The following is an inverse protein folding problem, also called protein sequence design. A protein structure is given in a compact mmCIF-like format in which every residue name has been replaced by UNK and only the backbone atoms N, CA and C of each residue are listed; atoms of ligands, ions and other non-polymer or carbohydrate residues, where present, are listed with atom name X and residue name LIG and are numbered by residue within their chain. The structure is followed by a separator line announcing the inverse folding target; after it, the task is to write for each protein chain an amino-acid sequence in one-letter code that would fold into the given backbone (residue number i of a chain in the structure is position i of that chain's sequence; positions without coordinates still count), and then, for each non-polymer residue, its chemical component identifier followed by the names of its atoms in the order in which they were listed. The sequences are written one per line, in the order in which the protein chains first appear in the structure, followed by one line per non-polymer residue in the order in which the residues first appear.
data_IF_775974424571
#
_entry.id   IF_775974424571
#
_cell.length_a   1.000
_cell.length_b   1.000
_cell.length_c   1.000
_cell.angle_alpha   90.00
_cell.angle_beta   90.00
_cell.angle_gamma   90.00
#
_symmetry.space_group_name_H-M   'P 1'
#
loop_
_entity.id
_entity.type
_entity.pdbx_description
1 polymer ?
#
# COMPACT_ATOMS: atom_id res chain seq x y z
N UNK A 1 37.79 31.42 -49.63
CA UNK A 1 36.48 31.67 -48.81
C UNK A 1 36.08 30.40 -48.70
N UNK A 2 35.73 29.39 -49.59
CA UNK A 2 34.78 28.22 -49.74
C UNK A 2 35.22 27.34 -48.55
N UNK A 3 36.83 26.89 -48.08
CA UNK A 3 37.17 26.27 -47.52
C UNK A 3 36.80 26.91 -46.04
N UNK A 4 36.69 27.91 -45.61
CA UNK A 4 36.65 28.44 -44.28
C UNK A 4 35.38 28.30 -43.57
N UNK A 5 34.68 28.66 -44.96
CA UNK A 5 33.26 28.27 -44.54
C UNK A 5 32.80 26.97 -44.27
N UNK A 6 33.47 26.19 -44.98
CA UNK A 6 32.84 24.60 -45.04
C UNK A 6 33.18 24.29 -43.54
N UNK A 7 34.70 24.44 -42.95
CA UNK A 7 34.96 24.39 -41.87
C UNK A 7 34.29 24.77 -40.56
N UNK A 8 33.69 26.01 -40.88
CA UNK A 8 32.84 26.66 -40.15
C UNK A 8 31.61 25.98 -39.51
N UNK A 9 30.89 25.53 -41.19
CA UNK A 9 29.76 24.44 -41.29
C UNK A 9 29.94 23.81 -40.40
N UNK A 10 30.74 22.46 -40.84
CA UNK A 10 31.21 21.38 -39.87
C UNK A 10 31.78 21.57 -38.43
N UNK A 11 32.46 22.53 -38.25
CA UNK A 11 32.02 23.13 -36.56
C UNK A 11 30.94 23.36 -36.21
N UNK A 12 30.29 24.07 -36.58
CA UNK A 12 28.49 24.56 -36.10
C UNK A 12 27.82 22.86 -36.07
N UNK A 13 27.65 21.96 -37.07
CA UNK A 13 26.81 20.39 -37.32
C UNK A 13 27.95 20.05 -35.90
N UNK A 14 29.15 19.82 -35.40
CA UNK A 14 29.36 18.50 -34.93
C UNK A 14 29.38 19.35 -33.42
N UNK A 15 28.94 20.62 -32.88
CA UNK A 15 28.38 21.44 -31.67
C UNK A 15 26.92 20.80 -31.62
N UNK A 16 25.86 20.94 -32.91
CA UNK A 16 24.55 20.70 -32.66
C UNK A 16 24.04 19.19 -32.66
N UNK A 17 25.64 17.98 -33.08
CA UNK A 17 25.16 16.54 -32.97
C UNK A 17 25.53 16.39 -31.54
N UNK A 18 26.28 17.18 -30.83
CA UNK A 18 27.05 16.99 -29.50
C UNK A 18 25.86 17.60 -28.06
N UNK A 19 24.78 17.53 -29.02
CA UNK A 19 23.29 17.95 -27.57
C UNK A 19 23.95 16.03 -26.77
N UNK A 20 24.63 16.17 -25.66
CA UNK A 20 24.45 15.69 -24.66
C UNK A 20 23.15 15.59 -23.97
N UNK A 21 21.97 15.15 -24.22
CA UNK A 21 21.15 14.59 -23.66
C UNK A 21 21.86 14.57 -22.02
N UNK A 22 21.89 15.60 -21.30
CA UNK A 22 22.10 15.34 -20.08
C UNK A 22 20.54 14.65 -19.28
N UNK A 23 20.50 13.36 -19.01
CA UNK A 23 19.59 13.21 -18.44
C UNK A 23 19.95 13.67 -16.71
N UNK A 24 19.24 14.52 -16.89
CA UNK A 24 18.64 14.82 -15.08
C UNK A 24 18.18 13.94 -14.41
N UNK A 25 19.16 13.12 -13.40
CA UNK A 25 18.47 12.57 -12.42
C UNK A 25 17.23 12.60 -11.77
N UNK A 26 15.72 11.86 -11.81
CA UNK A 26 14.91 11.93 -11.32
C UNK A 26 14.90 12.85 -10.05
N UNK A 27 14.49 13.52 -9.90
CA UNK A 27 14.52 14.44 -8.49
C UNK A 27 12.88 13.92 -7.32
N UNK A 28 13.39 13.04 -6.24
CA UNK A 28 11.92 12.92 -5.79
C UNK A 28 12.38 13.35 -4.14
N UNK A 29 10.89 14.01 -4.07
CA UNK A 29 10.82 13.56 -2.49
C UNK A 29 10.68 12.73 -1.23
N UNK A 30 11.60 12.28 -0.40
CA UNK A 30 11.39 11.58 0.11
C UNK A 30 10.53 11.22 1.23
N UNK A 31 9.61 11.05 1.71
CA UNK A 31 8.19 11.62 2.05
C UNK A 31 8.44 11.00 4.12
N UNK A 32 8.16 9.85 4.13
CA UNK A 32 8.25 9.23 5.67
C UNK A 32 7.01 9.15 6.16
N UNK A 33 6.36 9.77 5.81
CA UNK A 33 5.02 10.16 6.49
C UNK A 33 4.22 8.58 6.77
N UNK A 34 3.55 8.46 7.73
CA UNK A 34 2.45 7.46 7.51
C UNK A 34 1.06 7.62 7.03
N UNK A 35 0.68 6.61 6.30
CA UNK A 35 -0.57 6.84 5.32
C UNK A 35 -1.64 5.70 5.94
N UNK A 36 -3.10 5.93 5.88
CA UNK A 36 -3.91 5.04 5.94
C UNK A 36 -3.65 4.22 4.32
N UNK A 37 -3.88 3.41 3.97
CA UNK A 37 -3.73 2.34 2.47
C UNK A 37 -4.89 1.42 2.38
N UNK A 38 -6.23 1.45 1.54
CA UNK A 38 -7.50 1.07 1.87
C UNK A 38 -7.25 0.23 0.20
N UNK A 39 -7.37 -0.87 0.18
CA UNK A 39 -7.18 -1.66 -0.83
C UNK A 39 -8.50 -2.85 -1.43
N UNK A 40 -9.32 -2.55 -2.45
CA UNK A 40 -10.61 -3.16 -2.84
C UNK A 40 -10.08 -4.14 -3.42
N UNK A 41 -10.90 -4.97 -3.64
CA UNK A 41 -10.62 -5.66 -4.88
C UNK A 41 -12.07 -6.02 -5.24
N UNK A 42 -12.26 -7.18 -6.15
CA UNK A 42 -13.84 -7.65 -6.70
C UNK A 42 -14.01 -8.57 -5.70
N UNK A 43 -13.69 -8.66 -4.82
CA UNK A 43 -14.50 -9.90 -3.69
C UNK A 43 -14.87 -9.22 -2.48
N UNK A 44 -16.03 -10.14 -2.31
CA UNK A 44 -16.89 -9.74 -0.60
C UNK A 44 -16.81 -11.19 -0.01
N UNK A 45 -15.87 -10.98 1.10
CA UNK A 45 -15.89 -12.18 2.21
C UNK A 45 -16.58 -12.06 3.06
N UNK A 46 -17.09 -13.33 4.05
CA UNK A 46 -17.88 -13.22 4.96
C UNK A 46 -16.87 -12.86 6.15
N UNK A 47 -16.87 -11.68 6.81
CA UNK A 47 -15.68 -11.24 8.02
C UNK A 47 -16.07 -11.65 9.17
N UNK A 48 -17.26 -11.70 9.69
CA UNK A 48 -18.33 -12.00 11.05
C UNK A 48 -19.88 -12.44 10.77
N UNK A 49 -20.20 -13.05 11.44
CA UNK A 49 -21.61 -12.90 11.73
C UNK A 49 -21.89 -11.83 13.00
N UNK A 50 -23.12 -11.63 12.65
CA UNK A 50 -24.01 -10.33 13.66
C UNK A 50 -24.47 -11.64 14.65
N UNK A 51 -24.44 -10.71 15.81
CA UNK A 51 -24.87 -11.24 17.11
C UNK A 51 -26.00 -11.53 17.20
N UNK A 52 -26.66 -10.88 16.97
CA UNK A 52 -28.48 -10.24 17.07
C UNK A 52 -28.81 -11.39 15.43
N UNK A 53 -28.51 -11.03 14.33
CA UNK A 53 -29.14 -11.41 12.99
C UNK A 53 -28.64 -12.87 12.69
N UNK A 54 -27.41 -13.11 13.08
CA UNK A 54 -26.36 -13.89 12.18
C UNK A 54 -26.79 -15.46 12.42
N UNK A 55 -27.63 -15.80 13.31
CA UNK A 55 -28.09 -16.83 13.53
C UNK A 55 -28.85 -17.92 12.05
N UNK A 56 -29.83 -16.98 11.59
CA UNK A 56 -30.28 -18.01 10.31
C UNK A 56 -29.00 -18.14 9.17
N UNK A 57 -28.09 -17.29 8.89
CA UNK A 57 -26.92 -17.25 8.00
C UNK A 57 -26.21 -18.26 8.34
N UNK A 58 -25.86 -18.92 9.86
CA UNK A 58 -25.04 -20.18 10.84
C UNK A 58 -25.65 -21.22 10.50
N UNK A 59 -26.94 -20.93 10.52
CA UNK A 59 -27.90 -22.44 9.96
C UNK A 59 -27.96 -22.65 8.54
N UNK A 60 -27.56 -21.78 8.02
CA UNK A 60 -27.65 -21.95 6.19
C UNK A 60 -26.38 -22.20 5.92
N UNK A 61 -25.00 -22.63 7.02
CA UNK A 61 -24.12 -23.32 6.12
C UNK A 61 -22.99 -22.23 5.83
N UNK A 62 -23.50 -20.87 6.16
CA UNK A 62 -22.62 -19.86 6.11
C UNK A 62 -21.02 -20.16 7.10
N UNK A 63 -19.70 -19.69 6.42
CA UNK A 63 -18.50 -19.64 7.05
C UNK A 63 -17.84 -18.09 6.88
N UNK A 64 -17.13 -17.82 8.18
CA UNK A 64 -16.38 -17.12 7.75
C UNK A 64 -14.88 -17.17 6.83
N UNK A 65 -14.88 -16.00 6.21
CA UNK A 65 -14.06 -16.62 5.12
C UNK A 65 -14.53 -17.15 3.46
N UNK A 66 -16.02 -17.02 3.82
CA UNK A 66 -16.54 -17.31 2.81
C UNK A 66 -17.01 -16.48 1.08
N UNK A 67 -16.70 -16.46 0.46
CA UNK A 67 -16.55 -15.31 -0.82
C UNK A 67 -17.66 -14.94 -1.49
N UNK A 68 -18.60 -13.98 -1.56
CA UNK A 68 -19.80 -14.45 -2.16
C UNK A 68 -19.03 -14.08 -3.38
N UNK A 69 -19.88 -15.14 -4.33
CA UNK A 69 -19.39 -14.82 -5.51
C UNK A 69 -20.82 -14.29 -6.19
N UNK A 70 -22.31 -14.38 -6.22
CA UNK A 70 -23.51 -14.30 -6.85
C UNK A 70 -24.57 -14.24 -5.76
N UNK A 71 -25.54 -13.66 -5.88
CA UNK A 71 -26.89 -13.20 -5.18
C UNK A 71 -27.91 -13.62 -5.98
N UNK A 72 -28.84 -14.41 -5.73
CA UNK A 72 -29.86 -14.45 -7.08
C UNK A 72 -29.35 -14.89 -8.15
N UNK A 73 -28.36 -15.94 -8.54
CA UNK A 73 -27.92 -15.74 -9.58
C UNK A 73 -27.21 -14.85 -10.30
N UNK A 74 -26.58 -13.00 -9.63
CA UNK A 74 -26.19 -12.52 -10.25
C UNK A 74 -24.95 -11.86 -9.58
N UNK A 75 -23.96 -11.95 -10.71
CA UNK A 75 -22.81 -11.76 -10.15
C UNK A 75 -22.86 -10.89 -9.11
N UNK A 76 -21.51 -10.28 -8.18
CA UNK A 76 -21.44 -8.94 -6.94
C UNK A 76 -20.06 -8.86 -6.92
N UNK A 77 -19.46 -7.64 -6.72
CA UNK A 77 -18.30 -7.50 -6.94
C UNK A 77 -17.92 -6.33 -5.61
N UNK A 78 -19.25 -6.12 -5.03
CA UNK A 78 -19.10 -5.03 -3.93
C UNK A 78 -20.24 -5.50 -2.36
N UNK A 79 -20.23 -4.82 -1.65
CA UNK A 79 -21.32 -4.58 -0.74
C UNK A 79 -22.54 -3.96 -1.02
N UNK A 80 -22.49 -2.94 -1.92
CA UNK A 80 -23.45 -2.38 -2.44
C UNK A 80 -24.43 -3.16 -3.57
N UNK A 81 -23.96 -3.56 -4.31
CA UNK A 81 -24.54 -4.92 -5.33
C UNK A 81 -25.23 -5.93 -4.50
N UNK A 82 -24.82 -6.79 -3.25
CA UNK A 82 -25.45 -7.27 -2.76
C UNK A 82 -26.50 -6.77 -2.13
N UNK A 83 -26.19 -5.57 -1.15
CA UNK A 83 -27.36 -5.00 -0.51
C UNK A 83 -28.69 -4.46 -1.27
N UNK A 84 -28.47 -4.60 -2.23
CA UNK A 84 -29.74 -3.87 -3.76
C UNK A 84 -30.29 -5.21 -4.10
N UNK A 85 -29.21 -6.36 -4.17
CA UNK A 85 -30.21 -7.83 -4.38
C UNK A 85 -30.68 -8.18 -3.70
N UNK A 86 -30.30 -7.93 -2.58
CA UNK A 86 -31.26 -8.63 -0.73
C UNK A 86 -32.26 -7.50 -1.06
N UNK A 87 -32.49 -6.49 -0.97
CA UNK A 87 -33.36 -5.53 -1.42
C UNK A 87 -34.86 -6.07 -2.15
N UNK A 88 -34.16 -6.12 -3.15
CA UNK A 88 -35.35 -6.61 -4.63
C UNK A 88 -35.84 -7.78 -4.52
N UNK A 89 -35.24 -8.76 -3.47
CA UNK A 89 -35.34 -10.42 -2.76
C UNK A 89 -36.89 -10.32 -1.82
N UNK A 90 -37.11 -11.10 -2.28
CA UNK A 90 -38.83 -11.67 -1.48
C UNK A 90 -38.67 -12.37 0.08
N UNK A 91 -37.84 -12.28 0.48
CA UNK A 91 -37.39 -12.83 1.78
C UNK A 91 -36.68 -13.47 2.34
N UNK A 92 -36.06 -13.75 0.98
CA UNK A 92 -34.97 -15.29 0.51
C UNK A 92 -33.93 -15.22 0.02
N UNK A 93 -32.67 -15.15 -0.12
CA UNK A 93 -31.60 -15.30 -0.95
C UNK A 93 -30.97 -16.42 -1.19
N UNK A 94 -30.33 -16.69 -2.31
CA UNK A 94 -30.02 -17.65 -2.87
C UNK A 94 -28.20 -16.81 -2.96
N UNK A 95 -28.00 -17.55 -2.73
CA UNK A 95 -26.24 -17.24 -2.37
C UNK A 95 -25.23 -18.60 -3.24
N UNK A 96 -24.38 -17.64 -4.36
CA UNK A 96 -23.21 -18.57 -4.59
C UNK A 96 -21.89 -18.52 -4.14
N UNK A 97 -21.38 -18.90 -3.38
CA UNK A 97 -20.44 -19.25 -2.33
C UNK A 97 -19.00 -19.64 -2.79
N UNK A 98 -18.09 -19.17 -3.04
CA UNK A 98 -16.41 -19.99 -2.70
C UNK A 98 -15.58 -20.02 -1.45
N UNK A 99 -15.78 -21.74 -1.13
CA UNK A 99 -15.34 -21.56 0.45
C UNK A 99 -13.41 -22.15 -0.11
N UNK A 100 -12.76 -21.64 -0.12
CA UNK A 100 -11.31 -22.51 -0.31
C UNK A 100 -11.38 -22.34 -1.87
N UNK A 101 -11.86 -23.56 -2.64
CA UNK A 101 -11.90 -23.87 -3.86
C UNK A 101 -12.61 -24.16 -4.71
N UNK A 102 -13.78 -24.76 -3.43
CA UNK A 102 -15.25 -25.63 -3.86
C UNK A 102 -16.36 -24.19 -3.91
N UNK A 103 -17.13 -24.06 -4.97
CA UNK A 103 -18.18 -23.58 -5.12
C UNK A 103 -19.61 -24.27 -4.46
N UNK A 104 -20.30 -23.53 -3.79
CA UNK A 104 -21.08 -23.81 -2.64
C UNK A 104 -22.37 -22.84 -3.04
N UNK A 105 -23.61 -23.58 -2.93
CA UNK A 105 -24.80 -22.45 -3.16
C UNK A 105 -25.56 -23.17 -1.42
N UNK A 106 -26.30 -21.46 -0.54
CA UNK A 106 -26.57 -21.82 -0.06
C UNK A 106 -28.21 -20.54 0.16
N UNK A 107 -29.04 -21.20 0.27
CA UNK A 107 -30.35 -20.75 0.51
C UNK A 107 -31.00 -19.92 1.99
N UNK A 108 -30.76 -18.24 2.43
CA UNK A 108 -30.78 -17.60 3.38
C UNK A 108 -32.25 -17.20 3.62
N UNK A 109 -32.88 -16.89 4.37
CA UNK A 109 -33.63 -15.82 4.95
C UNK A 109 -33.07 -14.44 4.95
N UNK A 110 -33.97 -13.58 4.72
CA UNK A 110 -33.26 -12.52 4.68
C UNK A 110 -33.72 -11.85 5.98
N UNK A 111 -32.90 -10.66 6.71
CA UNK A 111 -33.79 -9.74 7.55
C UNK A 111 -34.26 -8.50 7.30
N UNK A 112 -35.27 -8.00 6.86
CA UNK A 112 -35.63 -6.96 6.90
C UNK A 112 -35.35 -6.11 8.34
N UNK A 113 -34.78 -4.86 7.94
CA UNK A 113 -34.15 -3.92 9.36
C UNK A 113 -34.91 -2.89 8.36
N UNK A 114 -34.89 -1.29 9.58
CA UNK A 114 -34.36 -0.18 9.27
C UNK A 114 -34.13 0.77 8.17
N UNK A 115 -32.84 0.05 8.15
CA UNK A 115 -31.75 0.21 7.35
C UNK A 115 -31.49 -0.60 5.97
N UNK A 116 -32.84 -1.27 5.51
CA UNK A 116 -32.49 -2.41 4.49
C UNK A 116 -32.38 -3.81 4.84
N UNK A 117 -32.62 -4.86 4.21
CA UNK A 117 -32.18 -5.98 4.05
C UNK A 117 -30.48 -6.63 3.93
N UNK A 118 -31.03 -7.95 5.18
CA UNK A 118 -29.89 -8.14 6.09
C UNK A 118 -29.42 -9.50 5.75
N UNK A 119 -28.26 -10.11 5.70
CA UNK A 119 -28.03 -11.45 5.92
C UNK A 119 -27.67 -11.82 6.97
N UNK A 120 -27.31 -11.10 8.06
CA UNK A 120 -26.82 -11.42 9.55
C UNK A 120 -25.44 -11.72 9.35
N UNK A 121 -25.04 -10.87 8.02
CA UNK A 121 -23.06 -11.00 8.53
C UNK A 121 -22.84 -9.38 8.26
N UNK A 122 -21.56 -9.66 8.79
CA UNK A 122 -20.38 -8.47 8.32
C UNK A 122 -18.96 -8.72 7.00
N UNK A 123 -19.52 -8.04 6.11
CA UNK A 123 -18.52 -8.07 4.93
C UNK A 123 -17.27 -7.51 5.07
N UNK A 124 -16.36 -8.11 4.47
CA UNK A 124 -15.29 -7.45 4.45
C UNK A 124 -14.75 -7.26 3.07
N UNK A 125 -14.35 -6.57 2.05
CA UNK A 125 -13.97 -6.01 0.87
C UNK A 125 -12.26 -5.11 0.86
N UNK A 126 -11.55 -6.31 0.53
CA UNK A 126 -10.22 -6.02 0.25
C UNK A 126 -9.49 -5.84 1.34
N UNK A 127 -8.58 -4.98 1.97
CA UNK A 127 -7.61 -5.08 2.82
C UNK A 127 -7.28 -3.70 3.19
N UNK A 128 -7.05 -2.82 4.82
CA UNK A 128 -6.64 -1.86 5.12
C UNK A 128 -5.98 -1.83 6.02
N UNK A 129 -4.95 -0.89 5.97
CA UNK A 129 -3.99 -1.04 6.78
C UNK A 129 -2.63 0.28 6.65
N UNK A 130 -2.14 0.76 7.78
CA UNK A 130 -0.76 1.94 7.87
C UNK A 130 -0.08 1.42 7.52
N UNK A 131 0.18 1.82 6.30
CA UNK A 131 2.09 2.04 5.90
C UNK A 131 2.86 3.62 5.36
N UNK A 132 3.60 3.37 4.90
CA UNK A 132 4.48 4.81 4.97
C UNK A 132 4.73 5.38 3.53
N UNK A 133 4.81 6.29 2.76
CA UNK A 133 4.49 6.40 1.82
C UNK A 133 6.15 7.22 1.40
N UNK A 134 6.91 6.21 1.03
CA UNK A 134 8.38 6.11 0.48
C UNK A 134 8.38 7.31 -0.28
N UNK A 135 8.34 7.91 -1.41
CA UNK A 135 8.58 9.42 -2.16
C UNK A 135 7.31 9.56 -3.08
N UNK A 136 7.97 10.83 -3.12
CA UNK A 136 6.60 11.83 -4.04
C UNK A 136 7.02 12.83 -5.17
N UNK A 137 6.60 12.27 -5.99
CA UNK A 137 7.00 12.91 -7.50
C UNK A 137 6.52 14.08 -7.99
N UNK A 138 7.12 15.36 -7.40
CA UNK A 138 6.56 16.64 -7.49
C UNK A 138 6.03 16.84 -9.19
N UNK A 139 6.71 16.49 -10.18
CA UNK A 139 6.38 16.32 -11.36
C UNK A 139 5.30 16.48 -11.85
N UNK A 140 4.91 14.77 -11.60
CA UNK A 140 4.03 13.81 -12.15
C UNK A 140 2.88 13.77 -11.17
N UNK A 141 2.80 13.90 -9.74
CA UNK A 141 2.10 13.96 -8.39
C UNK A 141 2.30 12.42 -8.48
N UNK A 142 2.55 11.64 -8.45
CA UNK A 142 2.57 10.04 -8.67
C UNK A 142 4.10 9.95 -7.41
N UNK A 143 3.48 8.66 -6.33
CA UNK A 143 4.06 8.10 -5.28
C UNK A 143 4.09 6.79 -5.04
N UNK A 144 5.11 6.29 -4.37
CA UNK A 144 5.52 5.24 -4.05
C UNK A 144 5.31 4.49 -2.68
N UNK A 145 4.87 3.60 -1.99
CA UNK A 145 4.57 3.07 -0.56
C UNK A 145 4.99 1.87 -0.33
N UNK A 146 5.37 1.54 1.08
CA UNK A 146 5.51 0.27 1.65
C UNK A 146 7.03 -0.62 0.93
N UNK A 147 7.13 -0.30 -0.30
CA UNK A 147 8.31 -1.26 -1.07
C UNK A 147 7.69 -2.82 -0.98
N UNK A 148 6.78 -3.02 -0.39
CA UNK A 148 6.44 -4.49 -1.12
C UNK A 148 5.13 -4.43 -1.38
N UNK A 149 4.35 -5.64 -1.90
CA UNK A 149 2.92 -5.24 -1.68
C UNK A 149 2.19 -6.13 -0.88
N UNK A 150 0.75 -5.71 -1.39
CA UNK A 150 -0.15 -5.87 -0.13
C UNK A 150 -0.66 -7.33 -0.40
N UNK A 151 -0.52 -8.37 0.28
CA UNK A 151 -1.63 -10.04 0.00
C UNK A 151 -2.48 -9.69 0.57
N UNK A 152 -3.23 -10.73 -0.32
CA UNK A 152 -4.71 -11.11 0.28
C UNK A 152 -4.52 -12.25 1.55
N UNK A 153 -5.80 -13.09 2.19
CA UNK A 153 -5.58 -13.58 2.79
C UNK A 153 -5.69 -15.21 2.75
N UNK A 154 -5.38 -14.95 1.56
CA UNK A 154 -4.26 -16.40 0.82
C UNK A 154 -2.85 -16.39 0.89
N UNK A 155 -2.07 -15.29 1.14
CA UNK A 155 -1.00 -14.93 1.05
C UNK A 155 -0.24 -14.50 -0.29
N UNK A 156 -1.17 -14.87 -0.94
CA UNK A 156 -1.18 -13.72 -2.93
C UNK A 156 -1.52 -12.71 -2.80
N UNK A 157 -0.45 -11.83 -3.69
CA UNK A 157 -0.45 -10.40 -4.12
C UNK A 157 -2.24 -9.83 -4.03
N UNK A 158 -2.93 -9.35 -3.81
CA UNK A 158 -4.08 -8.62 -3.90
C UNK A 158 -4.39 -8.01 -5.00
N UNK A 159 -4.89 -8.41 -6.26
CA UNK A 159 -5.62 -8.02 -7.43
C UNK A 159 -6.62 -6.89 -6.89
N UNK A 160 -5.63 -5.69 -6.74
CA UNK A 160 -6.58 -4.56 -6.48
C UNK A 160 -7.55 -4.30 -7.48
N UNK A 161 -8.83 -3.69 -7.28
CA UNK A 161 -9.60 -3.19 -8.39
C UNK A 161 -9.74 -1.70 -7.97
N UNK A 162 -9.65 -1.54 -7.27
CA UNK A 162 -9.82 -0.12 -6.08
C UNK A 162 -8.89 0.26 -5.35
N UNK A 163 -8.42 1.74 -4.99
CA UNK A 163 -7.89 1.55 -3.60
C UNK A 163 -7.50 3.49 -3.68
N UNK A 164 -7.54 3.83 -2.38
CA UNK A 164 -7.43 4.64 -1.70
C UNK A 164 -6.17 4.70 -0.37
N UNK A 165 -5.33 6.21 -0.34
CA UNK A 165 -4.80 6.42 0.49
C UNK A 165 -5.37 7.48 1.41
N UNK A 166 -5.39 7.45 2.67
CA UNK A 166 -6.09 8.68 3.59
C UNK A 166 -4.98 9.32 4.84
N UNK A 167 -5.00 10.59 4.67
CA UNK A 167 -4.13 10.81 6.16
C UNK A 167 -4.13 9.94 7.22
N UNK A 168 -2.79 9.62 7.63
CA UNK A 168 -2.74 8.34 9.16
C UNK A 168 -2.26 9.37 10.06
N UNK A 169 -2.53 9.35 11.42
CA UNK A 169 -1.63 9.32 12.65
C UNK A 169 -1.26 7.96 13.30
N UNK A 170 0.02 7.99 14.08
CA UNK A 170 0.39 7.04 14.59
C UNK A 170 0.04 7.49 16.16
N UNK A 171 -0.84 6.44 16.79
CA UNK A 171 -1.78 6.87 18.10
C UNK A 171 -0.25 5.91 19.11
N UNK A 172 0.30 4.77 18.85
CA UNK A 172 0.95 4.32 19.52
C UNK A 172 1.99 3.28 19.29
N UNK A 173 2.86 2.86 19.94
CA UNK A 173 3.86 1.99 19.20
C UNK A 173 3.82 0.64 20.32
N UNK A 174 3.76 -0.53 20.03
CA UNK A 174 3.93 -1.85 20.50
C UNK A 174 5.59 -1.90 19.71
N UNK A 175 6.39 -1.99 21.23
CA UNK A 175 8.14 -2.29 20.71
C UNK A 175 8.71 -3.48 20.54
N UNK A 176 9.49 -3.13 19.48
CA UNK A 176 9.91 -4.58 19.18
C UNK A 176 10.97 -5.21 20.08
N UNK A 177 11.08 -6.73 20.01
CA UNK A 177 11.74 -7.15 20.88
C UNK A 177 12.68 -8.61 20.05
N UNK A 178 13.50 -9.27 20.35
CA UNK A 178 13.81 -10.18 20.11
C UNK A 178 13.34 -11.30 19.68
N UNK A 179 12.64 -11.59 18.35
CA UNK A 179 12.15 -12.77 18.11
C UNK A 179 10.43 -12.12 18.16
N UNK A 180 9.83 -10.86 18.72
CA UNK A 180 8.67 -10.24 18.54
C UNK A 180 8.68 -9.39 18.03
N UNK A 181 8.17 -9.14 16.40
CA UNK A 181 8.39 -7.75 15.67
C UNK A 181 7.72 -6.68 16.40
N UNK A 182 8.03 -5.08 16.77
CA UNK A 182 6.97 -4.18 16.83
C UNK A 182 5.58 -4.23 16.05
N UNK A 183 4.94 -2.92 16.14
CA UNK A 183 4.18 -2.18 15.33
C UNK A 183 3.55 -1.02 15.57
N UNK A 184 3.58 0.01 14.96
CA UNK A 184 3.14 1.02 14.97
C UNK A 184 1.39 0.41 14.71
N UNK A 185 0.86 1.19 15.88
CA UNK A 185 -1.05 1.43 15.45
C UNK A 185 -1.31 2.77 15.83
N UNK A 186 -2.34 3.18 14.35
CA UNK A 186 -2.71 4.37 13.59
C UNK A 186 -4.18 4.03 13.65
N UNK A 187 -4.55 5.46 13.38
CA UNK A 187 -6.11 5.57 13.06
C UNK A 187 -5.73 6.80 12.00
N UNK A 188 -6.96 6.18 10.73
CA UNK A 188 -7.08 7.11 9.14
C UNK A 188 -8.04 8.14 10.18
N UNK A 189 -7.44 9.68 10.06
CA UNK A 189 -8.13 10.80 9.81
C UNK A 189 -8.58 11.80 8.98
N UNK A 190 -9.78 11.39 8.61
CA UNK A 190 -10.58 12.58 7.79
C UNK A 190 -11.51 11.65 6.81
N UNK A 191 -12.56 11.85 6.05
CA UNK A 191 -13.68 11.10 5.43
C UNK A 191 -12.79 11.08 3.77
N UNK A 192 -11.74 12.14 3.61
CA UNK A 192 -11.24 12.66 2.24
C UNK A 192 -10.07 11.76 1.96
N UNK A 193 -9.80 11.78 0.95
CA UNK A 193 -8.52 10.68 0.58
C UNK A 193 -7.50 11.58 0.08
N UNK A 194 -6.14 11.21 0.49
CA UNK A 194 -5.08 12.19 -0.22
C UNK A 194 -4.53 11.97 -1.01
N UNK A 195 -5.10 10.30 -1.86
CA UNK A 195 -4.61 10.22 -2.83
C UNK A 195 -5.00 8.42 -3.48
N UNK A 196 -5.41 8.94 -5.03
CA UNK A 196 -5.51 7.01 -5.19
C UNK A 196 -4.81 6.41 -5.56
N UNK A 197 -4.53 5.30 -5.18
CA UNK A 197 -4.14 4.19 -5.22
C UNK A 197 -4.13 3.61 -6.86
N UNK A 198 -3.12 3.39 -7.53
CA UNK A 198 -3.02 3.07 -9.23
C UNK A 198 -2.86 1.97 -8.88
N UNK A 199 -1.43 1.10 -8.33
CA UNK A 199 -1.15 0.15 -8.32
C UNK A 199 -0.77 -0.75 -7.11
N UNK A 200 -0.79 -2.67 -7.26
CA UNK A 200 -0.09 -3.16 -6.19
C UNK A 200 0.54 -3.50 -6.72
N UNK A 201 2.00 -4.25 -6.39
CA UNK A 201 3.10 -4.90 -7.11
C UNK A 201 3.48 -5.42 -6.56
N UNK A 202 4.61 -6.46 -6.57
CA UNK A 202 5.64 -6.97 -5.45
C UNK A 202 6.50 -5.81 -4.73
N UNK A 203 6.87 -5.12 -5.63
CA UNK A 203 7.65 -4.24 -5.18
C UNK A 203 7.24 -2.57 -4.16
N UNK A 204 5.88 -2.55 -4.33
CA UNK A 204 5.43 -1.78 -3.82
C UNK A 204 3.66 -0.99 -4.07
N UNK A 205 3.32 -0.24 -3.15
CA UNK A 205 1.75 0.38 -3.54
C UNK A 205 2.06 1.54 -4.51
N UNK A 206 1.47 2.25 -5.36
CA UNK A 206 1.63 2.85 -6.10
C UNK A 206 0.24 3.93 -6.53
N UNK A 207 0.49 5.32 -6.70
CA UNK A 207 -0.54 6.05 -6.48
C UNK A 207 -0.37 7.33 -7.01
N UNK A 208 -1.40 8.10 -7.21
CA UNK A 208 -1.21 9.53 -7.53
C UNK A 208 -2.03 10.32 -6.37
N UNK A 209 -1.11 11.11 -5.82
CA UNK A 209 -1.96 12.23 -4.63
C UNK A 209 -2.75 13.18 -5.23
N UNK A 210 -3.49 13.66 -4.23
CA UNK A 210 -4.63 14.87 -4.73
C UNK A 210 -3.92 16.40 -3.86
N UNK A 211 -3.07 16.08 -2.97
CA UNK A 211 -2.50 17.18 -2.53
C UNK A 211 -0.97 17.15 -2.12
N UNK A 212 0.02 16.51 -2.71
CA UNK A 212 1.41 16.49 -2.75
C UNK A 212 1.62 16.31 -0.94
N UNK A 213 2.88 15.89 -1.29
CA UNK A 213 3.80 16.49 0.13
C UNK A 213 4.79 16.76 -0.47
N UNK A 214 5.12 18.05 1.16
CA UNK A 214 5.79 19.14 1.15
C UNK A 214 7.43 18.24 1.69
N UNK A 215 8.32 18.97 0.66
CA UNK A 215 9.92 18.46 1.33
C UNK A 215 10.89 18.63 0.15
N UNK A 216 11.90 18.79 0.52
CA UNK A 216 13.10 19.09 -0.78
C UNK A 216 13.22 17.77 -1.55
N UNK A 217 13.14 17.87 -3.01
CA UNK A 217 13.45 17.17 -3.83
C UNK A 217 15.23 16.54 -3.92
N UNK A 218 15.29 15.54 -3.66
CA UNK A 218 16.68 15.15 -3.85
C UNK A 218 16.94 14.06 -4.78
N UNK A 219 18.00 13.71 -5.37
CA UNK A 219 18.09 12.57 -6.65
C UNK A 219 17.97 11.11 -5.94
N UNK A 220 17.67 10.48 -6.83
CA UNK A 220 17.28 8.80 -7.00
C UNK A 220 18.88 7.85 -6.84
N UNK A 221 19.34 7.66 -5.69
CA UNK A 221 20.41 7.02 -5.42
C UNK A 221 20.78 5.61 -6.20
N UNK A 222 21.52 5.70 -7.49
CA UNK A 222 21.27 3.90 -8.12
C UNK A 222 21.99 3.04 -7.63
N UNK A 223 21.64 1.40 -7.64
CA UNK A 223 21.89 0.26 -6.99
C UNK A 223 23.27 0.32 -6.62
N UNK A 224 24.19 0.45 -7.66
CA UNK A 224 25.90 0.23 -7.55
C UNK A 224 26.19 1.87 -7.12
N UNK A 225 25.74 2.68 -6.13
CA UNK A 225 26.02 3.68 -5.31
C UNK A 225 26.05 3.30 -4.00
N UNK A 226 24.77 2.55 -3.35
CA UNK A 226 25.10 1.94 -2.32
C UNK A 226 25.76 1.43 -1.87
N UNK A 227 26.28 1.42 -0.38
CA UNK A 227 27.74 1.24 0.21
C UNK A 227 27.15 1.05 1.55
N UNK A 228 28.19 0.50 2.24
CA UNK A 228 28.32 -0.02 3.68
C UNK A 228 28.57 1.06 4.22
N UNK A 229 27.88 1.75 5.56
CA UNK A 229 28.03 3.28 5.86
C UNK A 229 27.26 3.69 6.62
N UNK A 230 27.19 5.14 6.63
CA UNK A 230 25.81 5.96 7.56
C UNK A 230 25.10 6.13 6.73
N UNK A 231 23.67 6.20 6.93
CA UNK A 231 22.57 6.59 6.20
C UNK A 231 21.64 6.77 7.05
N UNK A 232 20.43 7.37 6.81
CA UNK A 232 18.79 7.71 7.60
C UNK A 232 18.16 6.92 7.36
N UNK A 233 17.31 6.91 8.03
CA UNK A 233 15.38 6.87 7.54
C UNK A 233 14.73 7.39 8.28
N UNK A 234 13.74 8.17 7.14
CA UNK A 234 12.48 9.08 7.30
C UNK A 234 11.72 8.32 7.71
N UNK A 235 10.75 8.81 9.05
CA UNK A 235 9.43 8.19 9.42
C UNK A 235 8.95 8.60 10.45
N UNK A 236 7.85 8.31 9.95
CA UNK A 236 7.11 8.90 11.51
C UNK A 236 6.48 7.63 12.29
N UNK A 237 7.31 8.01 13.61
CA UNK A 237 6.91 7.01 14.84
C UNK A 237 6.18 7.34 15.93
N UNK A 238 5.30 8.85 16.10
CA UNK A 238 5.12 9.56 16.44
C UNK A 238 3.86 10.46 15.88
N UNK A 239 2.47 10.49 16.32
CA UNK A 239 1.27 11.18 15.91
C UNK A 239 1.51 11.05 14.20
N UNK A 240 2.29 13.03 14.21
CA UNK A 240 1.62 13.01 12.38
C UNK A 240 3.84 13.47 12.78
N UNK A 241 4.30 13.14 13.51
CA UNK A 241 6.22 13.90 13.47
C UNK A 241 6.62 13.09 12.55
N UNK A 242 6.88 13.21 11.57
CA UNK A 242 8.37 12.35 10.80
C UNK A 242 9.54 13.03 11.14
N UNK A 243 10.38 11.99 11.14
CA UNK A 243 11.64 12.33 11.68
C UNK A 243 12.90 11.38 11.14
N UNK A 244 14.05 12.24 10.83
CA UNK A 244 15.35 11.33 10.21
C UNK A 244 16.20 10.82 11.45
N UNK A 245 16.14 9.42 11.17
CA UNK A 245 16.74 8.72 12.32
C UNK A 245 17.68 7.72 11.62
N UNK A 246 19.47 8.11 12.64
CA UNK A 246 20.12 7.51 12.21
C UNK A 246 20.30 5.99 11.75
N UNK A 247 20.86 5.31 11.13
CA UNK A 247 21.25 3.93 10.37
C UNK A 247 22.76 3.53 10.25
N UNK A 248 23.03 2.46 9.99
CA UNK A 248 24.02 2.19 9.45
C UNK A 248 23.66 1.14 8.60
N UNK A 249 24.53 0.90 7.57
CA UNK A 249 24.55 -0.21 6.33
C UNK A 249 25.52 -1.06 6.23
N UNK A 250 25.16 -2.00 7.41
CA UNK A 250 26.32 -3.01 7.34
C UNK A 250 26.62 -4.04 6.58
N UNK A 251 25.77 -4.15 4.97
CA UNK A 251 25.72 -5.08 4.16
C UNK A 251 25.30 -4.83 2.96
N UNK A 252 25.53 -4.58 1.50
CA UNK A 252 24.70 -4.73 0.51
C UNK A 252 25.07 -6.15 -0.04
N UNK A 253 23.89 -6.50 -0.46
CA UNK A 253 23.58 -7.85 -0.88
C UNK A 253 23.58 -7.71 -2.76
N UNK A 254 24.03 -8.94 -3.12
CA UNK A 254 24.53 -8.64 -5.02
C UNK A 254 22.49 -8.51 -5.70
N UNK A 255 22.21 -7.97 -6.65
CA UNK A 255 21.00 -8.02 -6.69
C UNK A 255 20.32 -9.04 -7.64
N UNK A 256 20.60 -10.31 -7.37
CA UNK A 256 20.41 -11.26 -7.89
C UNK A 256 19.89 -12.17 -6.72
N UNK A 257 19.81 -11.79 -5.73
CA UNK A 257 19.38 -12.61 -4.75
C UNK A 257 17.78 -13.16 -5.00
N UNK A 258 17.65 -14.38 -4.46
CA UNK A 258 16.30 -14.82 -4.62
C UNK A 258 15.01 -14.58 -3.53
N UNK A 259 15.91 -14.25 -2.12
CA UNK A 259 15.13 -14.01 -1.07
C UNK A 259 14.23 -12.39 -0.94
N UNK A 260 14.78 -11.43 -2.21
CA UNK A 260 14.66 -9.98 -2.41
C UNK A 260 15.19 -9.08 -1.13
N UNK A 261 16.35 -9.56 -0.41
CA UNK A 261 16.93 -9.11 0.53
C UNK A 261 18.00 -8.44 -0.40
N UNK A 262 17.93 -6.61 -0.27
CA UNK A 262 18.97 -5.88 -1.29
C UNK A 262 19.99 -5.33 0.38
N UNK A 263 19.59 -5.32 1.13
CA UNK A 263 20.47 -4.25 2.11
C UNK A 263 20.28 -5.30 3.89
N UNK A 264 21.15 -5.25 4.36
CA UNK A 264 21.49 -5.23 5.82
C UNK A 264 21.43 -3.45 6.42
N UNK A 265 20.63 -3.80 7.39
CA UNK A 265 20.13 -2.49 8.09
C UNK A 265 20.69 -2.63 10.04
N UNK A 266 21.67 -1.27 9.98
CA UNK A 266 21.18 -1.68 11.88
C UNK A 266 20.52 -0.24 12.63
N UNK A 267 19.73 -0.15 12.66
CA UNK A 267 19.32 1.06 13.82
C UNK A 267 20.32 1.33 14.41
N UNK A 268 20.88 3.06 14.81
CA UNK A 268 21.88 3.79 15.60
C UNK A 268 20.96 4.41 16.66
N UNK A 269 20.34 5.31 15.87
CA UNK A 269 19.47 6.71 16.37
C UNK A 269 18.87 5.84 17.91
N UNK A 270 19.56 6.55 18.90
CA UNK A 270 18.76 6.15 20.01
C UNK A 270 17.34 6.30 20.26
N UNK A 271 16.89 7.64 20.14
CA UNK A 271 15.52 8.26 19.97
C UNK A 271 14.64 6.92 19.17
N UNK A 272 15.06 6.93 18.08
CA UNK A 272 14.31 5.18 17.28
C UNK A 272 14.16 4.14 18.52
N UNK A 273 15.21 4.17 19.00
CA UNK A 273 15.62 2.62 19.86
C UNK A 273 14.85 2.56 20.97
N UNK A 274 14.79 3.78 21.81
CA UNK A 274 13.89 3.79 22.60
C UNK A 274 12.24 3.80 22.48
N UNK A 275 11.65 4.76 21.07
CA UNK A 275 10.84 4.65 20.80
C UNK A 275 9.69 3.33 20.33
N UNK A 276 10.93 2.78 19.58
CA UNK A 276 10.61 1.41 18.80
C UNK A 276 10.72 0.13 19.27
N UNK A 277 12.19 0.47 19.86
CA UNK A 277 12.90 -1.06 20.08
C UNK A 277 13.59 -1.53 18.96
N UNK A 278 13.47 -0.75 17.48
CA UNK A 278 14.40 -1.20 16.50
C UNK A 278 13.21 -1.14 15.62
N UNK A 279 13.53 -1.60 14.26
CA UNK A 279 12.30 -1.66 13.04
C UNK A 279 10.91 -2.57 13.22
N UNK A 280 9.80 -1.56 13.14
CA UNK A 280 8.65 -2.33 13.80
C UNK A 280 7.92 -2.25 12.66
N UNK A 281 6.80 -3.25 12.24
CA UNK A 281 5.47 -3.06 11.36
C UNK A 281 4.88 -1.89 11.05
N UNK A 282 4.72 -1.26 10.39
CA UNK A 282 4.47 -0.10 9.71
C UNK A 282 4.94 1.07 9.72
N UNK A 283 6.48 0.59 9.47
CA UNK A 283 8.10 1.40 9.17
C UNK A 283 7.70 1.12 7.43
N UNK A 284 7.30 -0.03 7.12
CA UNK A 284 7.60 -0.78 5.59
C UNK A 284 7.37 0.55 4.92
N UNK A 285 8.69 0.79 3.61
CA UNK A 285 8.43 2.05 2.82
C UNK A 285 8.79 3.14 3.44
N UNK A 286 8.96 3.27 4.35
CA UNK A 286 10.57 4.41 5.05
C UNK A 286 11.79 4.68 4.48
N UNK A 287 12.30 5.84 3.56
CA UNK A 287 12.90 5.89 2.86
C UNK A 287 14.52 6.05 3.38
N UNK A 288 15.83 5.18 2.70
CA UNK A 288 16.62 5.40 3.41
C UNK A 288 17.64 6.37 2.54
N UNK A 289 18.14 7.19 3.23
CA UNK A 289 19.04 8.13 2.56
C UNK A 289 20.52 8.14 3.10
N UNK A 290 20.97 8.12 1.43
CA UNK A 290 22.72 8.26 1.71
C UNK A 290 23.42 9.20 0.57
N UNK A 291 24.91 10.02 1.72
CA UNK A 291 25.18 10.90 0.86
C UNK A 291 24.42 11.91 0.04
N UNK A 292 23.46 12.11 0.45
CA UNK A 292 22.29 12.93 -0.15
C UNK A 292 21.24 12.63 -1.03
#
# INVERSE_FOLDING_TARGET
MKQKALAVAAAVFILVFFSVSVWAEPLLIPVGQTVGLQLRDNTVTIAAFDDALGAEARQAGLKIGDRILRVNGQTVHNAQQIRRLLDESGGTARLTLLRGSKELEAEIPIVSTADGAKLGVYLKQGISGIGTVTWYDPATGCFGALGHGVNGSSGVLLHMAEGAAYPAQVQSVTKGKSGHPGQLKGSCDGEESCGQLLKNTPQGVFGKSRQGWLGEPIPIGRADQVHPGQASIRSTVSCFSTGDYSVEILKVYPADRTDGRNLLLKVTDKALLEATGGIVQGMSGSPIIQDG
#
